data_IF_322253070561
#
_entry.id   IF_322253070561
#
_cell.length_a   1.000
_cell.length_b   1.000
_cell.length_c   1.000
_cell.angle_alpha   90.00
_cell.angle_beta   90.00
_cell.angle_gamma   90.00
#
_symmetry.space_group_name_H-M   'P 1'
#
loop_
_entity.id
_entity.type
_entity.pdbx_description
1 polymer ?
#
# COMPACT_ATOMS: atom_id res chain seq x y z
N UNK A 1 -1.34 -14.39 -1.42
CA UNK A 1 -0.39 -13.20 -1.14
C UNK A 1 -0.79 -12.01 -1.38
N UNK A 2 -0.48 -11.33 -0.80
CA UNK A 2 -0.84 -9.69 -0.16
C UNK A 2 0.63 -9.08 -0.64
N UNK A 3 0.37 -7.83 -1.06
CA UNK A 3 1.67 -7.20 -1.37
C UNK A 3 1.35 -5.14 -0.60
N UNK A 4 2.18 -4.50 -0.48
CA UNK A 4 2.65 -3.54 -0.05
C UNK A 4 3.29 -2.75 -1.67
N UNK A 5 2.12 -2.20 -2.07
CA UNK A 5 2.98 -1.46 -2.96
C UNK A 5 2.54 -0.30 -4.01
N UNK A 6 2.88 1.22 -4.40
CA UNK A 6 3.03 2.12 -4.83
C UNK A 6 3.31 2.13 -6.42
N UNK A 7 2.92 3.55 -7.21
CA UNK A 7 3.50 3.66 -8.36
C UNK A 7 4.94 4.35 -8.33
N UNK A 8 6.20 4.53 -9.15
CA UNK A 8 6.86 5.05 -9.34
C UNK A 8 6.70 6.49 -9.18
N UNK A 9 6.11 7.25 -9.66
CA UNK A 9 5.81 8.35 -9.26
C UNK A 9 5.29 9.01 -7.74
N UNK A 10 4.77 8.40 -7.56
CA UNK A 10 4.26 8.70 -5.97
C UNK A 10 5.83 8.59 -5.18
N UNK A 11 6.62 7.09 -5.14
CA UNK A 11 7.64 6.85 -4.58
C UNK A 11 8.95 8.40 -5.16
N UNK A 12 8.92 8.97 -6.38
CA UNK A 12 10.19 9.90 -6.40
C UNK A 12 9.53 11.35 -5.88
N UNK A 13 8.18 10.99 -5.28
CA UNK A 13 7.71 12.78 -5.03
C UNK A 13 7.43 12.31 -3.43
N UNK A 14 7.06 11.01 -2.69
CA UNK A 14 7.07 11.12 -1.52
C UNK A 14 8.35 10.33 -0.59
N UNK A 15 9.25 9.91 -1.58
CA UNK A 15 10.13 8.61 -1.05
C UNK A 15 9.42 7.52 -0.71
N UNK A 16 10.59 6.72 -0.20
CA UNK A 16 10.45 5.14 -0.54
C UNK A 16 10.16 4.94 1.01
N UNK A 17 9.06 4.28 1.34
CA UNK A 17 9.35 3.77 3.16
C UNK A 17 10.26 2.57 3.22
N UNK A 18 11.52 2.78 4.50
CA UNK A 18 12.28 1.62 4.59
C UNK A 18 11.77 0.75 6.22
N UNK A 19 10.65 1.30 6.71
CA UNK A 19 9.96 0.65 7.86
C UNK A 19 8.32 0.73 8.25
N UNK A 20 7.79 -0.09 8.27
CA UNK A 20 6.36 -0.11 8.71
C UNK A 20 6.07 1.30 9.44
N UNK A 21 6.54 2.17 9.66
CA UNK A 21 6.07 2.99 10.55
C UNK A 21 6.25 3.93 9.74
N UNK A 22 7.11 4.80 8.69
CA UNK A 22 7.03 5.60 7.97
C UNK A 22 5.72 5.17 6.96
N UNK A 23 4.84 4.66 7.08
CA UNK A 23 3.60 4.54 6.68
C UNK A 23 2.27 5.56 7.53
N UNK A 24 3.22 6.53 8.61
CA UNK A 24 1.77 7.17 8.99
C UNK A 24 2.14 8.72 8.46
N UNK A 25 3.41 9.07 7.69
CA UNK A 25 4.14 10.25 6.72
C UNK A 25 3.19 9.98 5.51
N UNK A 26 3.05 8.84 4.92
CA UNK A 26 2.54 8.57 3.43
C UNK A 26 0.99 8.79 3.69
N UNK A 27 0.82 8.97 1.81
CA UNK A 27 -0.78 8.48 1.76
C UNK A 27 -1.29 6.75 1.51
N UNK A 28 -2.02 6.58 3.08
CA UNK A 28 -2.55 4.96 2.09
C UNK A 28 -3.94 4.74 1.79
N UNK A 29 -3.73 4.05 0.96
CA UNK A 29 -4.99 3.30 0.12
C UNK A 29 -5.59 2.53 1.07
N UNK A 30 -6.30 2.37 1.55
CA UNK A 30 -6.30 0.82 2.63
C UNK A 30 -7.97 0.33 1.73
N UNK A 31 -7.95 -1.10 2.01
CA UNK A 31 -9.22 -1.95 1.33
C UNK A 31 -10.04 -1.74 2.39
N UNK A 32 -11.86 -1.88 2.41
CA UNK A 32 -12.61 -1.82 3.32
C UNK A 32 -13.54 -0.13 3.91
N UNK A 33 -14.21 -0.19 5.07
CA UNK A 33 -15.12 1.19 5.41
C UNK A 33 -14.82 1.59 6.63
N UNK A 34 -14.37 0.77 7.68
CA UNK A 34 -13.65 1.72 8.81
C UNK A 34 -13.29 2.64 8.61
N UNK A 35 -13.19 3.85 9.42
CA UNK A 35 -12.52 5.41 9.15
C UNK A 35 -10.67 5.02 9.61
N UNK A 36 -10.24 4.12 10.08
CA UNK A 36 -8.85 3.37 10.14
C UNK A 36 -9.30 2.43 9.47
N UNK A 37 -7.85 1.84 9.29
CA UNK A 37 -7.30 0.42 8.75
C UNK A 37 -6.54 -0.15 9.33
N UNK A 38 -6.54 -1.27 10.01
CA UNK A 38 -5.33 -2.34 10.65
C UNK A 38 -4.22 -2.99 9.17
N UNK A 39 -3.17 -2.79 8.89
CA UNK A 39 -2.09 -3.26 8.50
C UNK A 39 -1.21 -3.88 9.15
N UNK A 40 -0.98 -4.98 8.81
CA UNK A 40 -0.34 -6.01 9.63
C UNK A 40 1.14 -6.72 8.93
N UNK A 41 2.37 -6.08 9.87
CA UNK A 41 3.82 -6.83 9.12
C UNK A 41 4.08 -7.74 10.39
N UNK A 42 4.44 -8.98 9.34
CA UNK A 42 5.59 -9.91 10.38
C UNK A 42 7.04 -9.46 10.31
N UNK A 43 7.50 -8.44 11.63
CA UNK A 43 8.44 -8.54 12.17
C UNK A 43 9.14 -9.59 12.51
N UNK A 44 10.53 -9.54 12.93
CA UNK A 44 11.23 -10.82 12.84
C UNK A 44 11.21 -11.40 14.39
N UNK A 45 10.92 -10.19 15.18
CA UNK A 45 10.77 -10.46 16.80
C UNK A 45 8.44 -10.58 17.15
N UNK A 46 8.39 -9.88 16.53
CA UNK A 46 7.08 -9.43 16.62
C UNK A 46 6.07 -9.22 15.78
N UNK A 47 4.58 -9.77 15.45
CA UNK A 47 3.84 -8.96 14.41
C UNK A 47 3.54 -7.57 15.04
N UNK A 48 3.22 -6.80 13.85
CA UNK A 48 3.33 -5.21 14.07
C UNK A 48 1.87 -4.59 13.44
N UNK A 49 0.62 -4.03 14.09
CA UNK A 49 -0.38 -3.63 13.42
C UNK A 49 -0.45 -2.38 13.49
N UNK A 50 0.04 -1.55 12.47
CA UNK A 50 -0.51 -0.39 12.23
C UNK A 50 -1.80 0.75 12.16
N UNK A 51 -2.67 1.42 12.63
CA UNK A 51 -3.08 2.49 12.11
C UNK A 51 -3.01 3.13 10.35
N UNK A 52 -3.18 2.87 9.72
CA UNK A 52 -3.07 3.43 8.01
C UNK A 52 -4.23 4.26 8.05
N UNK A 53 -4.14 5.67 7.41
CA UNK A 53 -5.01 6.46 7.16
C UNK A 53 -4.61 7.38 5.82
N UNK A 54 -4.98 7.68 5.04
CA UNK A 54 -4.81 8.30 3.74
C UNK A 54 -6.00 9.02 3.05
N UNK A 55 -6.14 9.86 1.96
CA UNK A 55 -6.29 10.15 0.97
C UNK A 55 -7.57 9.65 0.34
N UNK A 56 -7.93 8.26 0.43
CA UNK A 56 -9.02 7.53 -0.13
C UNK A 56 -8.96 6.43 0.30
N UNK A 57 -10.38 5.65 0.58
CA UNK A 57 -10.83 4.28 1.04
C UNK A 57 -11.45 4.12 -0.27
N UNK A 58 -11.59 2.27 -0.33
CA UNK A 58 -12.35 1.87 -1.38
C UNK A 58 -12.55 -0.09 -0.70
N UNK A 59 -13.68 -0.11 -0.76
CA UNK A 59 -14.30 -1.61 -0.62
C UNK A 59 -13.65 -2.66 -2.04
N UNK A 60 -13.30 -1.28 -3.76
CA UNK A 60 -13.16 -2.59 -4.64
C UNK A 60 -11.58 -2.24 -4.82
N UNK A 61 -10.54 -3.50 -4.97
CA UNK A 61 -9.48 -3.99 -5.00
C UNK A 61 -8.51 -3.05 -6.57
N UNK A 62 -9.57 -3.72 -7.31
CA UNK A 62 -8.98 -2.77 -8.66
C UNK A 62 -9.49 -1.27 -9.03
N UNK A 63 -10.19 -0.73 -8.00
CA UNK A 63 -10.06 0.77 -7.89
C UNK A 63 -8.97 1.40 -6.97
N UNK A 64 -8.57 0.31 -6.03
CA UNK A 64 -7.11 1.09 -5.07
C UNK A 64 -5.96 0.66 -6.27
N UNK A 65 -5.94 -0.41 -7.32
CA UNK A 65 -5.01 -0.31 -7.51
C UNK A 65 -4.98 0.38 -8.66
N UNK A 66 -5.56 1.23 -9.35
CA UNK A 66 -5.47 2.04 -10.63
C UNK A 66 -5.02 3.62 -9.63
N UNK A 67 -5.73 3.35 -8.45
CA UNK A 67 -5.45 4.57 -7.74
C UNK A 67 -4.07 4.67 -7.45
N UNK A 68 -3.42 3.52 -6.90
CA UNK A 68 -2.09 3.40 -6.73
C UNK A 68 -0.82 4.31 -7.79
N UNK A 69 -1.22 3.50 -8.99
CA UNK A 69 -1.06 3.43 -10.59
C UNK A 69 -1.16 5.01 -10.36
N UNK A 70 -2.23 5.64 -10.66
CA UNK A 70 -2.07 7.10 -10.79
C UNK A 70 -1.06 8.09 -9.91
N UNK A 71 -0.60 7.18 -8.70
CA UNK A 71 0.10 7.93 -7.67
C UNK A 71 -0.55 8.29 -6.48
N UNK A 72 -1.59 7.86 -6.38
CA UNK A 72 -2.46 8.47 -5.03
C UNK A 72 -2.05 8.05 -3.66
N UNK A 73 -1.08 6.99 -3.92
CA UNK A 73 -0.46 6.57 -2.66
C UNK A 73 -0.25 4.75 -2.56
N UNK A 74 0.27 4.58 -1.48
CA UNK A 74 0.21 2.92 -1.09
C UNK A 74 -1.09 2.15 -0.40
N UNK A 75 -0.84 0.86 -1.12
CA UNK A 75 -2.24 -0.27 -1.04
C UNK A 75 -1.23 -1.18 -0.79
N UNK A 76 -2.27 -2.05 -0.34
CA UNK A 76 -1.79 -3.68 -0.03
C UNK A 76 -3.65 -4.46 -0.05
N UNK A 77 -2.44 -4.90 -0.92
CA UNK A 77 -2.98 -5.79 -1.97
C UNK A 77 -3.01 -7.17 -2.07
N UNK A 78 -4.32 -8.10 -2.39
CA UNK A 78 -3.46 -9.57 -2.85
C UNK A 78 -2.83 -9.40 -4.45
N UNK A 79 -2.01 -10.27 -4.66
CA UNK A 79 -1.13 -10.48 -6.11
C UNK A 79 -1.89 -10.55 -6.72
N UNK A 80 -3.02 -11.45 -6.85
CA UNK A 80 -3.93 -11.48 -8.16
C UNK A 80 -4.67 -10.21 -8.71
N UNK A 81 -4.52 -9.50 -7.96
CA UNK A 81 -5.14 -7.86 -8.14
C UNK A 81 -3.79 -6.96 -8.88
N UNK A 82 -2.44 -6.94 -8.47
CA UNK A 82 -1.77 -6.24 -8.82
C UNK A 82 -0.80 -6.65 -9.36
N UNK A 83 -0.75 -7.72 -9.91
CA UNK A 83 0.45 -8.25 -9.98
C UNK A 83 0.96 -7.98 -11.08
N UNK A 84 -0.20 -7.66 -12.43
CA UNK A 84 0.26 -7.20 -13.65
C UNK A 84 1.17 -6.24 -13.71
N UNK A 85 0.36 -5.23 -13.00
CA UNK A 85 0.82 -3.49 -12.80
C UNK A 85 2.13 -4.08 -12.00
N UNK A 86 2.29 -4.76 -10.91
CA UNK A 86 3.97 -4.85 -10.82
C UNK A 86 5.10 -5.79 -11.82
N UNK A 87 4.54 -6.73 -12.32
CA UNK A 87 4.90 -7.31 -13.69
C UNK A 87 5.36 -6.29 -14.91
N UNK A 88 4.52 -5.41 -15.14
CA UNK A 88 4.79 -3.76 -16.25
C UNK A 88 5.78 -2.81 -15.36
N UNK A 89 5.47 -2.97 -14.20
CA UNK A 89 6.45 -1.55 -13.43
C UNK A 89 5.58 -0.34 -13.22
N UNK A 90 4.63 -0.44 -13.24
CA UNK A 90 3.30 0.69 -12.88
C UNK A 90 2.65 0.62 -11.62
N UNK A 91 3.15 -0.43 -10.75
CA UNK A 91 3.82 -0.58 -9.55
C UNK A 91 4.83 -1.64 -8.94
N UNK A 92 5.44 -0.93 -7.62
CA UNK A 92 6.27 -1.47 -6.89
C UNK A 92 6.15 -2.05 -5.53
N UNK A 93 6.59 -3.15 -5.38
CA UNK A 93 6.53 -3.41 -3.74
C UNK A 93 7.65 -2.23 -2.94
N UNK A 94 6.65 -2.21 -2.10
CA UNK A 94 7.27 -1.42 -0.79
C UNK A 94 7.18 -2.05 0.32
N UNK A 95 8.20 -2.38 1.39
CA UNK A 95 7.91 -3.15 2.70
C UNK A 95 7.76 -4.16 2.40
N UNK A 96 7.81 -5.23 3.53
CA UNK A 96 8.09 -6.63 3.39
C UNK A 96 6.47 -6.81 4.17
N UNK A 97 6.10 -8.12 4.07
CA UNK A 97 4.67 -8.57 4.74
C UNK A 97 4.92 -9.30 5.71
#
# INVERSE_FOLDING_TARGET
DRVYCASPAYLAERGIPQKPEDLHTHDCLPYGHSRQAQWRFQGQDKPLTLNVSGRMRANNGELLRESAIAGLGITYLPTFIVGAALREGRLVRVLDD
#
